data_IF_187216523217
#
_entry.id   IF_187216523217
#
_cell.length_a   1.000
_cell.length_b   1.000
_cell.length_c   1.000
_cell.angle_alpha   90.00
_cell.angle_beta   90.00
_cell.angle_gamma   90.00
#
_symmetry.space_group_name_H-M   'P 1'
#
loop_
_entity.id
_entity.type
_entity.pdbx_description
1 polymer ?
#
# COMPACT_ATOMS: atom_id res chain seq x y z
N UNK A 1 0.77 -19.45 16.25
CA UNK A 1 1.85 -18.73 16.57
C UNK A 1 2.07 -17.51 15.81
N UNK A 2 2.55 -16.46 16.84
CA UNK A 2 3.11 -15.85 15.92
C UNK A 2 4.21 -15.81 14.86
N UNK A 3 3.89 -14.87 13.96
CA UNK A 3 4.70 -15.24 12.88
C UNK A 3 5.55 -14.29 12.89
N UNK A 4 6.85 -14.83 13.63
CA UNK A 4 7.94 -13.69 13.64
C UNK A 4 8.03 -12.92 11.99
N UNK A 5 8.17 -11.78 12.42
CA UNK A 5 7.98 -10.75 11.19
C UNK A 5 9.05 -10.79 10.63
N UNK A 6 9.22 -11.27 9.87
CA UNK A 6 10.46 -11.22 8.97
C UNK A 6 11.55 -10.31 8.91
N UNK A 7 12.70 -9.69 9.19
CA UNK A 7 13.31 -8.58 8.97
C UNK A 7 13.41 -8.15 8.19
N UNK A 8 13.47 -6.38 7.77
CA UNK A 8 13.72 -5.92 6.58
C UNK A 8 15.52 -5.93 6.16
N UNK A 9 15.38 -6.88 5.00
CA UNK A 9 17.00 -6.72 4.43
C UNK A 9 16.56 -5.66 3.44
N UNK A 10 17.61 -4.87 3.22
CA UNK A 10 17.99 -4.23 1.92
C UNK A 10 18.30 -4.90 0.72
N UNK A 11 18.16 -4.25 -0.51
CA UNK A 11 18.52 -4.62 -1.79
C UNK A 11 19.78 -4.65 -1.71
N UNK A 12 20.46 -3.62 -1.24
CA UNK A 12 22.29 -3.37 -0.81
C UNK A 12 23.00 -4.45 -0.19
N UNK A 13 22.31 -5.43 0.63
CA UNK A 13 23.03 -6.00 1.66
C UNK A 13 22.86 -7.68 0.54
N UNK A 14 21.91 -7.84 -0.05
CA UNK A 14 21.60 -8.71 -0.75
C UNK A 14 22.32 -8.78 -2.30
N UNK A 15 22.42 -7.37 -2.65
CA UNK A 15 23.46 -7.26 -3.53
C UNK A 15 24.77 -7.19 -3.58
N UNK A 16 25.59 -7.12 -2.08
CA UNK A 16 26.84 -6.43 -1.82
C UNK A 16 28.04 -8.37 -2.11
N UNK A 17 27.08 -9.60 -1.39
CA UNK A 17 27.78 -10.32 -1.91
C UNK A 17 28.10 -10.56 -3.53
N UNK A 18 27.30 -10.43 -3.97
CA UNK A 18 27.67 -11.03 -5.63
C UNK A 18 28.40 -9.51 -6.26
N UNK A 19 29.16 -8.22 -5.83
CA UNK A 19 28.92 -7.26 -6.34
C UNK A 19 28.82 -6.47 -7.45
N UNK A 20 27.15 -6.50 -6.76
CA UNK A 20 25.98 -5.86 -7.96
C UNK A 20 26.02 -4.77 -7.89
N UNK A 21 25.76 -4.19 -9.08
CA UNK A 21 25.10 -2.59 -9.30
C UNK A 21 23.84 -2.62 -8.47
N UNK A 22 23.42 -1.37 -7.68
CA UNK A 22 22.41 -1.31 -7.58
C UNK A 22 21.62 -0.07 -6.86
N UNK A 23 20.41 0.63 -7.41
CA UNK A 23 19.72 1.53 -6.98
C UNK A 23 18.82 1.17 -5.96
N UNK A 24 19.09 1.65 -4.78
CA UNK A 24 18.14 1.47 -3.41
C UNK A 24 17.08 3.42 -3.45
N UNK A 25 16.01 3.34 -3.95
CA UNK A 25 15.18 4.61 -3.61
C UNK A 25 14.50 4.60 -2.09
N UNK A 26 14.99 5.66 -1.36
CA UNK A 26 14.37 6.15 -0.13
C UNK A 26 14.02 7.61 -0.27
N UNK A 27 13.04 7.63 0.74
CA UNK A 27 12.04 9.11 0.75
C UNK A 27 11.80 9.02 2.29
N UNK A 28 11.31 10.61 2.52
CA UNK A 28 10.45 10.92 4.13
C UNK A 28 9.01 10.65 3.86
N UNK A 29 8.55 10.49 2.39
CA UNK A 29 6.94 10.45 2.47
C UNK A 29 6.09 9.04 3.30
N UNK A 30 6.72 8.13 2.69
CA UNK A 30 6.69 7.18 3.71
C UNK A 30 6.58 6.43 5.32
N UNK A 31 8.26 6.08 5.31
CA UNK A 31 8.71 5.94 6.62
C UNK A 31 8.68 6.86 7.71
N UNK A 32 8.63 8.28 7.35
CA UNK A 32 8.66 8.98 8.36
C UNK A 32 7.23 10.33 7.96
N UNK A 33 6.25 9.36 7.51
CA UNK A 33 5.34 10.30 7.65
C UNK A 33 4.98 11.69 6.75
N UNK A 34 5.81 12.02 6.16
CA UNK A 34 6.12 13.64 5.94
C UNK A 34 5.86 13.35 3.76
N UNK A 35 4.76 13.20 3.51
CA UNK A 35 4.83 12.80 2.33
C UNK A 35 4.57 14.40 1.14
N UNK A 36 4.10 15.67 2.13
CA UNK A 36 4.00 17.06 1.73
C UNK A 36 5.62 17.15 1.53
N UNK A 37 6.78 16.79 2.13
CA UNK A 37 8.15 17.54 2.42
C UNK A 37 8.42 17.01 0.59
N UNK A 38 8.08 16.05 -0.02
CA UNK A 38 8.36 15.94 -1.40
C UNK A 38 9.89 15.47 -1.44
N UNK A 39 10.81 14.84 -0.35
CA UNK A 39 11.81 14.76 -0.42
C UNK A 39 12.59 13.05 -0.37
N UNK A 40 13.10 12.68 -1.37
CA UNK A 40 13.26 11.43 -1.54
C UNK A 40 14.98 11.46 -2.33
N UNK A 41 16.07 10.62 -1.97
CA UNK A 41 17.46 10.07 -3.00
C UNK A 41 17.24 8.98 -3.20
N UNK A 42 18.16 8.65 -4.15
CA UNK A 42 18.83 7.48 -4.94
C UNK A 42 20.39 7.27 -4.01
N UNK A 43 20.12 5.96 -3.04
CA UNK A 43 21.69 5.38 -2.88
C UNK A 43 21.68 4.40 -4.17
N UNK A 44 23.47 4.33 -5.14
CA UNK A 44 23.53 4.04 -6.09
C UNK A 44 25.16 3.26 -4.90
N UNK A 45 24.93 1.67 -5.20
CA UNK A 45 25.89 1.01 -5.06
C UNK A 45 26.41 0.28 -5.72
N UNK A 46 27.81 0.47 -6.37
CA UNK A 46 28.51 -0.06 -7.38
C UNK A 46 29.73 -0.91 -7.39
N UNK A 47 29.97 -1.72 -6.55
CA UNK A 47 30.94 -2.84 -6.61
C UNK A 47 31.69 -2.91 -7.34
N UNK A 48 30.87 -3.63 -8.66
CA UNK A 48 31.25 -4.05 -9.75
C UNK A 48 31.77 -2.95 -11.01
N UNK A 49 31.49 -1.74 -11.14
CA UNK A 49 31.72 -0.46 -11.86
C UNK A 49 30.94 -0.41 -13.00
N UNK A 50 29.87 -1.33 -13.02
CA UNK A 50 29.20 -1.09 -14.02
C UNK A 50 28.11 0.25 -14.57
N UNK A 51 27.78 0.95 -13.09
CA UNK A 51 27.24 2.19 -13.23
C UNK A 51 28.44 3.22 -13.76
N UNK A 52 29.62 3.29 -13.43
CA UNK A 52 30.93 3.70 -13.86
C UNK A 52 30.88 3.66 -15.72
N UNK A 53 30.95 2.51 -15.98
CA UNK A 53 31.10 2.30 -17.64
C UNK A 53 29.57 2.57 -18.06
N UNK A 54 28.59 3.05 -17.46
CA UNK A 54 27.43 3.35 -18.26
C UNK A 54 26.82 4.56 -17.97
N UNK A 55 28.02 5.69 -17.04
CA UNK A 55 27.74 7.02 -16.62
C UNK A 55 26.47 7.31 -16.21
N UNK A 56 26.06 6.07 -15.60
CA UNK A 56 24.86 6.16 -14.52
C UNK A 56 24.39 7.17 -13.58
N UNK A 57 25.35 7.73 -12.97
CA UNK A 57 25.67 8.86 -11.88
C UNK A 57 25.56 10.53 -12.41
N UNK A 58 25.78 10.58 -14.06
CA UNK A 58 26.01 12.00 -14.73
C UNK A 58 24.06 11.83 -14.86
N UNK A 59 23.79 10.71 -15.39
CA UNK A 59 22.48 10.37 -16.12
C UNK A 59 21.41 10.81 -14.80
N UNK A 60 21.40 10.21 -13.68
CA UNK A 60 20.72 10.36 -12.81
C UNK A 60 20.84 11.81 -12.35
N UNK A 61 21.97 12.39 -12.17
CA UNK A 61 21.74 13.99 -12.06
C UNK A 61 21.34 14.88 -12.97
N UNK A 62 21.77 14.45 -14.14
CA UNK A 62 20.59 15.53 -15.64
C UNK A 62 19.17 14.89 -14.95
N UNK A 63 18.89 13.86 -14.47
CA UNK A 63 16.92 13.05 -14.31
C UNK A 63 16.51 14.29 -13.20
N UNK A 64 17.29 14.57 -11.70
CA UNK A 64 17.07 15.26 -10.55
C UNK A 64 17.35 16.50 -11.17
N UNK A 65 17.48 17.20 -12.60
CA UNK A 65 17.56 19.02 -12.80
C UNK A 65 15.94 18.64 -13.46
N UNK A 66 15.65 18.14 -13.95
CA UNK A 66 14.43 18.30 -14.84
C UNK A 66 13.50 18.98 -13.45
N UNK A 67 13.63 18.14 -12.14
CA UNK A 67 12.66 19.17 -11.01
C UNK A 67 13.34 19.98 -10.01
N UNK A 68 14.24 20.57 -10.38
CA UNK A 68 15.36 20.90 -9.66
C UNK A 68 15.40 20.93 -7.93
N UNK A 69 15.03 19.60 -7.97
CA UNK A 69 14.93 19.09 -6.57
C UNK A 69 14.27 19.46 -5.65
N UNK A 70 14.05 18.80 -4.32
CA UNK A 70 13.14 19.32 -3.05
C UNK A 70 13.66 20.59 -2.73
N UNK A 71 12.59 21.19 -1.50
CA UNK A 71 12.75 22.45 -0.88
C UNK A 71 13.83 22.73 0.03
N UNK A 72 15.10 23.07 0.08
CA UNK A 72 16.60 23.22 0.14
C UNK A 72 16.18 23.59 1.93
N UNK A 73 15.38 23.76 2.21
CA UNK A 73 14.95 23.62 4.05
C UNK A 73 14.78 22.32 4.03
N UNK A 74 13.58 22.03 3.54
CA UNK A 74 13.89 20.28 4.27
C UNK A 74 15.33 19.63 3.66
N UNK A 75 15.93 19.70 2.47
CA UNK A 75 16.81 19.48 2.32
C UNK A 75 18.11 19.28 4.06
N UNK A 76 17.94 21.02 4.25
CA UNK A 76 18.90 21.27 5.60
C UNK A 76 18.78 20.39 6.51
N UNK A 77 17.17 19.98 6.70
CA UNK A 77 16.78 18.99 7.55
C UNK A 77 16.74 17.71 7.70
N UNK A 78 17.30 17.01 6.38
CA UNK A 78 17.02 15.85 6.31
C UNK A 78 18.50 14.98 6.98
N UNK A 79 19.73 15.40 7.30
CA UNK A 79 20.57 15.02 8.31
C UNK A 79 20.41 14.48 9.63
N UNK A 80 19.70 15.52 10.31
CA UNK A 80 19.57 15.11 11.60
C UNK A 80 17.99 14.49 11.15
N UNK A 81 16.86 14.88 10.26
CA UNK A 81 16.13 13.36 10.41
C UNK A 81 16.77 12.46 10.48
N UNK A 82 17.43 12.01 9.12
CA UNK A 82 17.94 10.92 9.43
C UNK A 82 18.94 9.73 10.43
N UNK A 83 18.95 10.87 11.32
CA UNK A 83 20.45 10.87 12.17
C UNK A 83 19.22 10.53 13.94
N UNK A 84 18.44 11.24 14.17
CA UNK A 84 18.13 12.07 15.48
C UNK A 84 16.40 11.30 15.76
N UNK A 85 15.75 10.86 14.28
CA UNK A 85 14.66 9.94 14.95
C UNK A 85 14.67 9.08 15.36
N UNK A 86 13.74 8.92 17.14
CA UNK A 86 13.92 7.99 17.39
C UNK A 86 13.31 6.67 17.09
N UNK A 87 13.80 5.46 17.38
CA UNK A 87 13.36 4.36 17.15
C UNK A 87 11.62 4.03 17.41
N UNK A 88 11.56 4.13 18.56
CA UNK A 88 9.94 4.49 18.92
C UNK A 88 9.13 4.89 18.17
N UNK A 89 9.82 6.14 17.14
CA UNK A 89 8.88 6.52 16.25
C UNK A 89 8.32 5.54 15.29
N UNK A 90 9.41 4.58 14.54
CA UNK A 90 9.28 3.74 13.77
C UNK A 90 8.07 2.57 14.17
N UNK A 91 8.25 2.08 15.58
CA UNK A 91 7.87 0.98 16.42
C UNK A 91 5.97 1.14 16.54
N UNK A 92 5.79 2.11 17.15
CA UNK A 92 4.66 3.34 17.05
C UNK A 92 4.11 2.80 15.82
N UNK A 93 4.53 3.36 14.57
CA UNK A 93 3.94 3.21 13.16
C UNK A 93 3.86 2.23 12.61
N UNK A 94 4.70 0.98 12.91
CA UNK A 94 4.83 -0.19 12.74
C UNK A 94 3.84 -1.08 13.12
N UNK A 95 3.36 -0.67 14.34
CA UNK A 95 2.34 -1.53 15.43
C UNK A 95 1.23 -1.12 14.59
N UNK A 96 1.25 0.62 14.67
CA UNK A 96 -0.42 0.79 14.04
C UNK A 96 -0.89 0.14 13.17
N UNK A 97 -0.20 0.30 11.75
CA UNK A 97 -0.33 -0.22 10.65
C UNK A 97 -0.68 -1.97 10.71
N UNK A 98 0.15 -2.90 11.60
CA UNK A 98 -0.11 -4.33 12.06
C UNK A 98 -1.33 -4.35 12.84
N UNK A 99 -2.13 -3.48 13.39
CA UNK A 99 -3.21 -3.56 14.10
C UNK A 99 -4.12 -3.64 13.11
N UNK A 100 -4.37 -2.18 12.33
CA UNK A 100 -5.35 -1.85 10.99
C UNK A 100 -5.34 -2.91 10.11
N UNK A 101 -4.09 -3.39 9.63
CA UNK A 101 -4.37 -4.55 8.81
C UNK A 101 -4.80 -5.98 9.41
N UNK A 102 -4.44 -6.16 10.64
CA UNK A 102 -5.27 -7.32 11.53
C UNK A 102 -6.93 -7.37 11.46
N UNK A 103 -7.12 -5.89 11.58
CA UNK A 103 -8.65 -5.16 11.64
C UNK A 103 -9.30 -6.00 10.62
N UNK A 104 -8.78 -5.02 9.39
CA UNK A 104 -9.22 -5.04 7.97
C UNK A 104 -9.24 -6.39 7.48
N UNK A 105 -8.17 -7.33 7.99
CA UNK A 105 -8.76 -8.75 7.43
C UNK A 105 -9.47 -9.58 7.96
N UNK A 106 -10.03 -9.45 9.26
CA UNK A 106 -10.78 -9.97 10.07
C UNK A 106 -12.45 -9.00 9.52
N UNK A 107 -12.76 -7.97 9.05
CA UNK A 107 -13.64 -7.50 9.06
C UNK A 107 -14.01 -7.88 7.26
N UNK A 108 -13.14 -7.87 6.32
CA UNK A 108 -12.69 -8.60 4.99
C UNK A 108 -13.99 -9.85 5.49
N UNK A 109 -13.05 -10.75 6.30
CA UNK A 109 -13.90 -12.72 6.10
C UNK A 109 -15.00 -12.02 6.94
N UNK A 110 -15.83 -11.55 7.45
CA UNK A 110 -17.14 -11.04 7.92
C UNK A 110 -17.91 -10.52 6.52
N UNK A 111 -17.97 -9.88 5.49
CA UNK A 111 -18.63 -9.38 4.95
C UNK A 111 -18.72 -10.58 3.40
N UNK A 112 -19.73 -10.81 3.00
CA UNK A 112 -20.18 -11.81 1.98
C UNK A 112 -19.53 -10.96 0.67
N UNK A 113 -19.23 -11.24 -0.26
CA UNK A 113 -18.79 -11.18 -1.54
C UNK A 113 -17.36 -10.58 -1.65
N UNK A 114 -16.75 -10.41 -0.30
CA UNK A 114 -14.94 -9.71 0.01
C UNK A 114 -14.42 -11.14 0.45
N UNK A 115 -12.98 -11.05 -0.27
CA UNK A 115 -11.91 -11.94 -0.14
C UNK A 115 -10.54 -10.65 -0.11
N UNK A 116 -9.59 -11.63 1.16
CA UNK A 116 -8.26 -11.06 1.13
C UNK A 116 -7.36 -12.17 1.25
N UNK A 117 -7.52 -12.68 -0.55
CA UNK A 117 -6.65 -13.74 -0.68
C UNK A 117 -4.90 -14.30 -0.11
N UNK A 118 -4.73 -12.76 -0.35
CA UNK A 118 -3.03 -12.58 0.56
C UNK A 118 -3.00 -11.39 1.73
N UNK A 119 -3.02 -12.22 2.61
CA UNK A 119 -3.00 -11.22 3.76
C UNK A 119 -1.45 -10.55 4.03
N UNK A 120 -1.41 -9.05 4.32
CA UNK A 120 -0.69 -8.09 3.70
C UNK A 120 1.06 -8.36 4.71
N UNK A 121 1.62 -8.50 4.49
CA UNK A 121 2.73 -9.38 5.37
C UNK A 121 3.36 -7.51 6.15
N UNK A 122 3.06 -6.50 5.14
CA UNK A 122 3.78 -5.14 5.12
C UNK A 122 3.16 -3.98 4.08
N UNK A 123 3.65 -3.13 4.25
CA UNK A 123 3.19 -1.80 3.61
C UNK A 123 1.89 -1.28 4.46
N UNK A 124 0.80 -0.12 4.08
CA UNK A 124 -0.24 0.12 4.77
C UNK A 124 -1.27 -0.11 3.74
N UNK A 125 -1.34 -1.34 3.03
CA UNK A 125 -2.28 -1.36 1.92
C UNK A 125 -2.66 -2.92 2.48
N UNK A 126 -4.19 -3.27 1.64
CA UNK A 126 -4.40 -4.18 1.62
C UNK A 126 -5.34 -4.52 0.12
N UNK A 127 -5.29 -5.79 -0.53
CA UNK A 127 -5.45 -5.91 -0.98
C UNK A 127 -7.20 -6.61 -1.48
N UNK A 128 -8.32 -6.44 -1.83
CA UNK A 128 -9.56 -7.19 -1.52
C UNK A 128 -9.94 -7.31 -2.77
N UNK A 129 -10.33 -8.81 -3.01
CA UNK A 129 -10.60 -9.23 -3.70
C UNK A 129 -12.46 -8.43 -3.64
N UNK A 130 -13.60 -8.45 -5.06
CA UNK A 130 -14.39 -8.46 -5.24
C UNK A 130 -15.06 -9.86 -5.81
N UNK A 131 -16.55 -10.51 -5.27
CA UNK A 131 -17.05 -11.21 -5.99
C UNK A 131 -18.03 -10.54 -6.98
N UNK A 132 -17.68 -9.93 -7.92
CA UNK A 132 -18.58 -9.10 -9.23
C UNK A 132 -19.68 -9.93 -9.15
N UNK A 133 -19.84 -10.70 -9.60
CA UNK A 133 -20.81 -11.91 -10.16
C UNK A 133 -22.16 -11.86 -8.94
N UNK A 134 -22.15 -11.84 -7.76
CA UNK A 134 -23.01 -11.69 -6.70
C UNK A 134 -23.09 -10.20 -6.43
N UNK A 135 -22.42 -8.92 -7.21
CA UNK A 135 -22.71 -7.49 -6.85
C UNK A 135 -23.96 -7.34 -7.75
N UNK A 136 -24.38 -6.08 -7.72
CA UNK A 136 -24.93 -5.66 -9.19
C UNK A 136 -23.79 -3.81 -9.49
N UNK A 137 -22.98 -4.40 -9.29
CA UNK A 137 -21.81 -3.28 -10.15
C UNK A 137 -21.02 -3.83 -11.03
N UNK A 138 -20.71 -3.29 -12.17
CA UNK A 138 -20.59 -3.43 -13.86
C UNK A 138 -18.92 -4.33 -13.48
N UNK A 139 -18.19 -3.29 -12.03
CA UNK A 139 -16.37 -3.51 -12.35
C UNK A 139 -16.09 -2.85 -11.14
N UNK A 140 -14.93 -3.47 -10.45
CA UNK A 140 -14.33 -2.66 -9.41
C UNK A 140 -14.27 -1.09 -9.30
N UNK A 141 -14.22 -0.20 -10.54
CA UNK A 141 -13.87 1.06 -10.79
C UNK A 141 -15.57 1.50 -10.33
N UNK A 142 -16.51 1.02 -11.07
CA UNK A 142 -18.13 1.26 -10.48
C UNK A 142 -17.93 0.87 -9.00
N UNK A 143 -17.52 -0.32 -8.29
CA UNK A 143 -17.58 -0.17 -6.96
C UNK A 143 -17.13 0.96 -6.24
N UNK A 144 -16.45 0.88 -6.57
CA UNK A 144 -15.36 2.46 -5.42
C UNK A 144 -15.70 3.50 -5.73
N UNK A 145 -16.57 3.89 -7.08
CA UNK A 145 -17.33 4.88 -7.41
C UNK A 145 -18.84 5.14 -6.31
N UNK A 146 -19.42 4.48 -6.49
CA UNK A 146 -20.21 3.82 -6.18
C UNK A 146 -20.50 3.87 -4.08
N UNK A 147 -19.43 2.89 -3.97
CA UNK A 147 -19.37 3.02 -1.85
C UNK A 147 -18.83 4.50 -1.67
N UNK A 148 -18.41 5.27 -2.65
CA UNK A 148 -17.49 6.55 -2.30
C UNK A 148 -18.99 7.92 -2.36
N UNK A 149 -19.80 7.80 -2.66
CA UNK A 149 -20.61 8.68 -3.23
C UNK A 149 -21.99 7.76 -1.77
N UNK A 150 -22.50 6.68 -1.80
CA UNK A 150 -23.35 6.37 -0.90
C UNK A 150 -22.49 6.10 0.66
N UNK A 151 -21.57 5.60 1.14
CA UNK A 151 -20.93 5.71 1.92
C UNK A 151 -19.97 6.93 2.84
N UNK A 152 -19.42 7.31 1.74
CA UNK A 152 -18.06 8.23 2.07
C UNK A 152 -16.91 7.34 2.59
N UNK A 153 -16.72 6.02 1.48
CA UNK A 153 -15.42 5.49 2.08
C UNK A 153 -14.91 5.11 0.82
N UNK A 154 -13.68 6.14 0.53
CA UNK A 154 -13.24 6.24 -0.74
C UNK A 154 -11.85 4.71 -1.05
N UNK A 155 -12.43 3.93 -1.54
CA UNK A 155 -11.00 2.93 -1.72
C UNK A 155 -10.65 2.94 -3.30
N UNK A 156 -9.10 2.37 -3.62
CA UNK A 156 -9.19 2.61 -5.29
C UNK A 156 -9.35 1.26 -5.74
N UNK A 157 -9.94 1.46 -7.47
CA UNK A 157 -9.76 0.17 -8.12
C UNK A 157 -8.66 -0.42 -8.10
N UNK A 158 -8.94 -1.74 -8.13
CA UNK A 158 -7.82 -2.39 -8.33
C UNK A 158 -7.23 -2.48 -10.23
N UNK A 159 -8.22 -1.99 -11.06
CA UNK A 159 -7.67 -1.83 -12.10
C UNK A 159 -6.55 -1.14 -11.97
N UNK A 160 -6.46 0.13 -11.42
CA UNK A 160 -5.75 1.00 -11.91
C UNK A 160 -4.09 0.57 -11.31
N UNK A 161 -4.12 -0.73 -11.02
CA UNK A 161 -2.87 -1.48 -10.40
C UNK A 161 -2.74 -3.10 -11.25
N UNK A 162 -3.25 -3.05 -12.53
CA UNK A 162 -3.72 -3.95 -13.32
C UNK A 162 -4.06 -5.38 -12.72
N UNK A 163 -4.96 -5.33 -11.65
CA UNK A 163 -5.79 -6.46 -11.04
C UNK A 163 -7.09 -5.78 -10.99
N UNK A 164 -7.74 -5.96 -11.67
CA UNK A 164 -9.11 -5.76 -11.86
C UNK A 164 -10.04 -6.71 -11.41
N UNK A 165 -11.18 -6.75 -10.60
CA UNK A 165 -11.87 -7.46 -9.36
C UNK A 165 -11.48 -7.26 -8.72
N UNK A 166 -10.41 -6.37 -8.34
CA UNK A 166 -9.97 -5.61 -6.60
C UNK A 166 -9.85 -4.65 -6.27
N UNK A 167 -10.13 -4.48 -5.17
CA UNK A 167 -9.92 -3.03 -4.40
C UNK A 167 -8.96 -2.42 -3.49
N UNK A 168 -8.05 -1.76 -3.46
CA UNK A 168 -6.83 -1.03 -2.48
C UNK A 168 -7.30 -0.70 -1.56
N UNK A 169 -7.38 -0.61 -0.77
CA UNK A 169 -7.74 -0.27 1.10
C UNK A 169 -6.81 -0.04 1.97
N UNK A 170 -6.62 1.40 2.50
CA UNK A 170 -5.53 1.98 3.21
C UNK A 170 -5.68 1.23 4.55
N UNK A 171 -5.06 0.91 5.39
CA UNK A 171 -4.71 0.38 6.90
C UNK A 171 -4.60 1.54 7.94
N UNK A 172 -3.75 2.37 7.29
CA UNK A 172 -2.99 3.46 7.74
C UNK A 172 -3.76 4.14 8.33
N UNK A 173 -5.11 3.83 9.32
CA UNK A 173 -6.00 4.92 9.63
C UNK A 173 -5.92 4.25 11.32
N UNK A 174 -6.48 5.51 12.29
CA UNK A 174 -7.05 5.18 14.00
C UNK A 174 -8.06 3.77 13.72
N UNK A 175 -8.41 2.52 14.18
CA UNK A 175 -8.73 1.79 14.43
C UNK A 175 -9.99 1.81 15.03
N UNK A 176 -10.78 3.00 14.93
CA UNK A 176 -11.91 3.66 15.31
C UNK A 176 -12.15 3.53 13.69
N UNK A 177 -11.88 4.57 13.39
CA UNK A 177 -12.23 5.11 12.06
C UNK A 177 -12.32 3.71 10.84
N UNK A 178 -11.29 3.01 11.21
CA UNK A 178 -11.05 1.82 10.49
C UNK A 178 -12.20 0.68 10.69
N UNK A 179 -13.01 0.54 11.69
CA UNK A 179 -14.09 -0.07 11.81
C UNK A 179 -15.05 0.44 11.58
N UNK A 180 -15.34 1.83 11.61
CA UNK A 180 -16.85 2.41 11.29
C UNK A 180 -16.55 2.31 9.68
N UNK A 181 -15.43 2.82 8.51
CA UNK A 181 -15.56 2.35 7.46
C UNK A 181 -15.67 0.73 7.40
N UNK A 182 -15.42 -0.19 7.83
CA UNK A 182 -15.58 -1.36 7.08
C UNK A 182 -17.31 -1.61 7.91
N UNK A 183 -17.87 -1.00 8.57
CA UNK A 183 -19.14 -1.31 9.19
C UNK A 183 -20.23 -0.87 8.02
N UNK A 184 -19.87 0.55 7.03
CA UNK A 184 -20.32 1.20 6.27
C UNK A 184 -20.51 0.39 4.98
N UNK A 185 -18.60 -0.16 4.60
CA UNK A 185 -18.56 -1.26 3.74
C UNK A 185 -20.18 -2.76 3.59
N UNK A 186 -19.72 -3.08 4.92
CA UNK A 186 -20.86 -4.30 5.30
C UNK A 186 -21.97 -3.83 5.06
N UNK A 187 -22.88 -2.77 5.62
CA UNK A 187 -23.76 -2.21 4.93
C UNK A 187 -24.53 -2.14 3.42
N UNK A 188 -23.41 -1.38 2.71
CA UNK A 188 -22.78 -1.29 1.19
C UNK A 188 -23.12 -2.71 0.78
N UNK A 189 -22.76 -3.80 0.78
CA UNK A 189 -22.67 -5.46 0.56
C UNK A 189 -23.53 -5.81 0.80
N UNK A 190 -24.58 -5.38 1.44
CA UNK A 190 -25.99 -6.35 1.81
C UNK A 190 -26.80 -5.48 1.24
N UNK A 191 -26.52 -4.28 0.37
CA UNK A 191 -27.63 -3.48 -0.16
C UNK A 191 -27.50 -3.94 -1.52
N UNK A 192 -26.30 -4.32 -1.93
CA UNK A 192 -25.63 -4.30 -3.40
C UNK A 192 -25.35 -5.80 -3.80
N UNK A 193 -25.29 -6.58 -2.81
CA UNK A 193 -25.46 -8.01 -3.10
C UNK A 193 -26.56 -8.70 -3.70
N UNK A 194 -26.63 -9.16 -5.03
CA UNK A 194 -27.77 -9.56 -5.92
C UNK A 194 -27.86 -11.23 -4.78
N UNK A 195 -28.82 -11.53 -4.33
CA UNK A 195 -28.72 -12.57 -4.16
C UNK A 195 -29.16 -13.78 -4.98
N UNK A 196 -28.21 -14.49 -5.55
CA UNK A 196 -28.51 -15.79 -6.53
C UNK A 196 -29.48 -16.52 -6.10
N UNK A 197 -30.86 -16.49 -6.88
CA UNK A 197 -32.15 -17.22 -7.29
C UNK A 197 -31.26 -18.54 -7.35
N UNK A 198 -31.99 -19.01 -6.34
CA UNK A 198 -31.53 -20.84 -6.53
C UNK A 198 -31.94 -21.24 -7.98
N UNK A 199 -31.36 -21.82 -8.68
CA UNK A 199 -31.54 -22.44 -9.84
C UNK A 199 -33.18 -23.01 -9.58
N UNK A 200 -33.98 -22.87 -10.64
CA UNK A 200 -34.92 -23.31 -10.17
C UNK A 200 -35.61 -24.60 -9.70
N UNK A 201 -36.16 -24.78 -8.57
CA UNK A 201 -37.17 -25.95 -8.11
C UNK A 201 -38.20 -25.87 -9.81
N UNK A 202 -37.88 -26.85 -10.68
CA UNK A 202 -39.06 -27.61 -11.24
C UNK A 202 -39.74 -28.13 -10.44
N UNK A 203 -41.35 -27.69 -10.34
CA UNK A 203 -42.40 -28.52 -9.68
C UNK A 203 -42.36 -29.23 -10.87
N UNK A 204 -43.17 -30.22 -10.57
CA UNK A 204 -43.19 -31.72 -10.97
C UNK A 204 -44.28 -31.44 -11.51
#
# INVERSE_FOLDING_TARGET
AAATAAAFTSIAEVCAPARCTCLVAGALSKRWLAPGWRLGWLALYDEGGLAEDLRLREALGKLCQITLGPCSLVQAALPRILAETPPDFFARNLQTYAEGARLSVRSVKQIPGLSCPSPPQGAMYLMVQLDLETLDVADDVEFARVLQVEEGVGVLPGSCFGAPGFCRVVTAAPARELKEAWERVGSFMKRHCTSRAEPGSVQP
#
